data_IF_302117745504
#
_entry.id   IF_302117745504
#
_cell.length_a   1.000
_cell.length_b   1.000
_cell.length_c   1.000
_cell.angle_alpha   90.00
_cell.angle_beta   90.00
_cell.angle_gamma   90.00
#
_symmetry.space_group_name_H-M   'P 1'
#
loop_
_entity.id
_entity.type
_entity.pdbx_description
1 polymer ?
#
# COMPACT_ATOMS: atom_id res chain seq x y z
N UNK A 1 -5.10 -3.65 -34.14
CA UNK A 1 -4.46 -4.98 -34.95
C UNK A 1 -2.83 -5.16 -34.07
N UNK A 2 -2.77 -5.42 -33.23
CA UNK A 2 -1.55 -5.52 -31.63
C UNK A 2 -0.31 -5.65 -32.25
N UNK A 3 0.12 -4.54 -32.02
CA UNK A 3 1.79 -3.59 -31.93
C UNK A 3 2.44 -5.38 -31.32
N UNK A 4 3.51 -5.67 -32.17
CA UNK A 4 4.73 -6.69 -32.24
C UNK A 4 5.59 -6.32 -32.10
N UNK A 5 6.79 -6.17 -31.22
CA UNK A 5 8.01 -6.31 -31.55
C UNK A 5 8.91 -7.37 -31.43
N UNK A 6 9.61 -7.89 -32.51
CA UNK A 6 10.89 -8.66 -32.14
C UNK A 6 11.64 -8.62 -31.81
N UNK A 7 12.59 -9.16 -30.24
CA UNK A 7 14.04 -9.03 -29.83
C UNK A 7 14.41 -10.65 -29.67
N UNK A 8 15.33 -10.29 -30.71
CA UNK A 8 16.00 -12.09 -30.78
C UNK A 8 14.90 -12.41 -31.09
N UNK A 9 14.64 -13.81 -30.37
CA UNK A 9 13.98 -14.76 -30.05
C UNK A 9 13.15 -14.94 -29.14
N UNK A 10 12.87 -13.24 -28.37
CA UNK A 10 11.51 -12.69 -27.68
C UNK A 10 10.37 -12.18 -28.71
N UNK A 11 9.23 -12.40 -28.40
CA UNK A 11 7.79 -11.57 -29.31
C UNK A 11 7.20 -10.50 -27.87
N UNK A 12 7.15 -9.60 -27.95
CA UNK A 12 6.24 -9.02 -27.59
C UNK A 12 5.40 -8.41 -28.07
N UNK A 13 4.02 -8.73 -27.38
CA UNK A 13 3.16 -8.09 -27.65
C UNK A 13 2.85 -6.62 -26.90
N UNK A 14 1.95 -6.02 -27.72
CA UNK A 14 1.21 -4.63 -26.88
C UNK A 14 0.21 -5.07 -26.52
N UNK A 15 -0.87 -4.80 -24.99
CA UNK A 15 -1.93 -4.72 -24.34
C UNK A 15 -2.65 -3.35 -24.84
N UNK A 16 -4.00 -3.86 -26.14
CA UNK A 16 -4.04 -1.85 -25.97
C UNK A 16 -5.21 -1.61 -24.91
N UNK A 17 -5.84 -2.63 -24.10
CA UNK A 17 -6.73 -2.44 -23.05
C UNK A 17 -5.84 -2.13 -21.73
N UNK A 18 -4.56 -2.78 -21.20
CA UNK A 18 -4.20 -2.38 -20.08
C UNK A 18 -2.89 -1.60 -20.08
N UNK A 19 -2.28 -0.99 -21.62
CA UNK A 19 -1.26 -0.16 -21.73
C UNK A 19 0.06 -0.49 -21.69
N UNK A 20 0.39 -1.82 -21.41
CA UNK A 20 1.74 -2.63 -21.04
C UNK A 20 2.18 -3.44 -22.26
N UNK A 21 3.37 -3.98 -22.17
CA UNK A 21 3.41 -4.75 -23.06
C UNK A 21 3.41 -6.35 -22.20
N UNK A 22 3.40 -7.80 -23.09
CA UNK A 22 3.64 -8.94 -22.56
C UNK A 22 4.69 -9.76 -23.52
N UNK A 23 5.03 -11.01 -23.02
CA UNK A 23 5.85 -12.00 -23.84
C UNK A 23 5.67 -13.13 -23.31
N UNK A 24 4.25 -13.74 -24.43
CA UNK A 24 4.43 -15.46 -24.32
C UNK A 24 5.65 -16.32 -24.01
N UNK A 25 5.80 -16.68 -22.78
CA UNK A 25 6.65 -18.13 -23.11
C UNK A 25 6.32 -18.98 -22.15
N UNK A 26 7.25 -20.16 -21.79
CA UNK A 26 7.65 -20.98 -21.12
C UNK A 26 8.04 -21.42 -19.90
N UNK A 27 8.12 -21.46 -18.80
CA UNK A 27 8.97 -21.59 -17.60
C UNK A 27 8.77 -22.93 -17.17
N UNK A 28 10.28 -23.17 -16.53
CA UNK A 28 10.05 -25.05 -16.55
C UNK A 28 10.30 -24.76 -14.88
N UNK A 29 9.74 -25.82 -13.57
CA UNK A 29 10.37 -25.91 -12.58
C UNK A 29 8.65 -25.66 -11.60
N UNK A 30 7.99 -24.44 -11.82
CA UNK A 30 6.92 -24.23 -11.43
C UNK A 30 6.14 -25.19 -10.83
N UNK A 31 5.13 -25.85 -11.74
CA UNK A 31 4.53 -27.21 -11.41
C UNK A 31 5.02 -28.25 -10.90
N UNK A 32 6.47 -28.06 -11.07
CA UNK A 32 7.12 -29.12 -10.52
C UNK A 32 8.55 -29.37 -12.20
N UNK A 33 10.16 -30.26 -10.95
CA UNK A 33 11.41 -29.77 -11.72
C UNK A 33 11.28 -30.00 -12.90
N UNK A 34 10.74 -30.61 -13.75
CA UNK A 34 10.56 -31.15 -15.15
C UNK A 34 9.40 -30.70 -16.38
N UNK A 35 8.11 -30.25 -15.63
CA UNK A 35 7.46 -29.84 -16.08
C UNK A 35 7.62 -28.26 -16.42
N UNK A 36 6.54 -27.94 -17.55
CA UNK A 36 6.25 -26.79 -18.10
C UNK A 36 5.34 -26.23 -18.12
N UNK A 37 5.37 -24.97 -17.69
CA UNK A 37 4.13 -23.82 -17.10
C UNK A 37 3.79 -22.68 -18.68
N UNK A 38 2.82 -22.82 -19.41
CA UNK A 38 2.78 -21.40 -20.03
C UNK A 38 2.37 -20.35 -19.23
N UNK A 39 3.52 -19.41 -19.39
CA UNK A 39 3.32 -17.68 -18.56
C UNK A 39 3.09 -16.96 -19.45
N UNK A 40 2.42 -15.63 -19.17
CA UNK A 40 2.33 -14.46 -19.70
C UNK A 40 3.59 -13.45 -18.76
N UNK A 41 4.30 -13.22 -19.21
CA UNK A 41 5.37 -12.54 -18.96
C UNK A 41 4.82 -10.67 -18.86
N UNK A 42 4.08 -9.90 -18.13
CA UNK A 42 3.78 -8.57 -18.06
C UNK A 42 5.05 -7.73 -17.69
N UNK A 43 4.86 -6.62 -19.03
CA UNK A 43 6.18 -5.80 -18.65
C UNK A 43 5.37 -4.42 -18.49
N UNK A 44 5.79 -3.75 -17.24
CA UNK A 44 4.94 -2.58 -16.69
C UNK A 44 5.86 -1.77 -17.50
N UNK A 45 5.27 -0.60 -17.84
CA UNK A 45 6.04 0.79 -19.02
C UNK A 45 5.53 2.06 -17.99
N UNK A 46 4.54 1.65 -16.91
CA UNK A 46 4.34 2.81 -16.07
C UNK A 46 5.54 2.80 -15.05
N UNK A 47 5.93 3.82 -14.84
CA UNK A 47 6.70 4.85 -13.67
C UNK A 47 5.72 5.18 -12.43
N UNK A 48 5.21 4.36 -11.76
CA UNK A 48 4.61 4.81 -10.68
C UNK A 48 3.26 5.35 -10.70
N UNK A 49 2.15 5.08 -9.57
CA UNK A 49 1.23 4.74 -9.98
C UNK A 49 0.09 6.56 -9.54
N UNK A 50 -0.64 6.31 -10.39
CA UNK A 50 -1.79 7.40 -10.12
C UNK A 50 -1.84 8.82 -10.96
N UNK A 51 -0.56 9.33 -11.84
CA UNK A 51 -0.55 10.85 -12.27
C UNK A 51 -0.24 10.80 -13.83
N UNK A 52 0.48 9.65 -14.89
CA UNK A 52 0.64 10.06 -15.95
C UNK A 52 -0.07 8.96 -17.10
N UNK A 53 -1.37 9.02 -16.99
CA UNK A 53 -2.04 7.96 -17.72
C UNK A 53 -2.08 8.26 -19.31
N UNK A 54 -1.34 9.33 -19.60
CA UNK A 54 -1.37 9.92 -20.96
C UNK A 54 0.30 9.44 -22.03
N UNK A 55 1.24 9.55 -20.88
CA UNK A 55 2.79 9.09 -21.56
C UNK A 55 3.49 8.17 -21.60
N UNK A 56 3.19 7.01 -20.63
CA UNK A 56 3.75 5.44 -20.23
C UNK A 56 3.22 4.91 -21.48
N UNK A 57 1.88 4.80 -21.98
CA UNK A 57 0.70 3.58 -22.86
C UNK A 57 1.95 3.51 -24.03
N UNK A 58 2.87 4.42 -24.61
CA UNK A 58 3.13 4.17 -25.78
C UNK A 58 4.91 3.51 -25.59
N UNK A 59 5.49 3.59 -24.32
CA UNK A 59 6.81 2.68 -24.34
C UNK A 59 7.16 1.43 -24.68
N UNK A 60 8.27 1.45 -25.12
CA UNK A 60 8.35 0.07 -25.49
C UNK A 60 9.42 -0.53 -24.39
N UNK A 61 9.10 -2.11 -24.58
CA UNK A 61 10.35 -2.63 -23.06
C UNK A 61 11.65 -1.95 -23.36
N UNK A 62 12.25 -1.24 -21.63
CA UNK A 62 13.66 -1.26 -21.95
C UNK A 62 14.83 -2.35 -22.35
N UNK A 63 15.95 -1.69 -21.90
CA UNK A 63 16.80 -3.05 -22.73
C UNK A 63 16.99 -3.25 -20.76
N UNK A 64 16.58 -2.90 -19.68
CA UNK A 64 17.05 -3.63 -18.40
C UNK A 64 15.96 -4.62 -18.38
N UNK A 65 14.81 -4.66 -18.80
CA UNK A 65 13.66 -5.07 -18.96
C UNK A 65 13.62 -6.53 -19.48
N UNK A 66 14.14 -6.12 -21.14
CA UNK A 66 14.73 -7.54 -21.97
C UNK A 66 15.88 -8.17 -21.37
N UNK A 67 16.53 -7.39 -20.97
CA UNK A 67 18.13 -8.35 -20.16
C UNK A 67 17.49 -9.29 -18.91
N UNK A 68 16.36 -8.57 -18.02
CA UNK A 68 15.65 -9.46 -16.89
C UNK A 68 15.28 -10.98 -17.44
N UNK A 69 14.48 -10.78 -18.36
CA UNK A 69 13.45 -11.58 -19.46
C UNK A 69 14.35 -12.55 -19.73
N UNK A 70 15.29 -12.11 -20.29
CA UNK A 70 16.35 -13.20 -20.95
C UNK A 70 17.02 -13.88 -19.56
N UNK A 71 17.59 -13.08 -18.73
CA UNK A 71 18.60 -13.85 -17.79
C UNK A 71 17.13 -14.47 -16.63
N UNK A 72 15.93 -14.24 -17.01
CA UNK A 72 15.20 -15.28 -16.27
C UNK A 72 14.87 -16.99 -17.14
N UNK A 73 14.85 -16.56 -18.31
CA UNK A 73 14.90 -17.51 -19.40
C UNK A 73 15.82 -18.55 -19.68
N UNK A 74 17.16 -18.06 -19.39
CA UNK A 74 18.63 -18.37 -19.10
C UNK A 74 18.68 -19.45 -17.94
N UNK A 75 17.97 -18.75 -16.66
CA UNK A 75 18.14 -19.25 -15.43
C UNK A 75 17.25 -19.72 -14.48
N UNK A 76 15.96 -19.91 -15.29
CA UNK A 76 14.76 -20.51 -14.91
C UNK A 76 14.91 -21.26 -13.93
N UNK A 77 15.31 -22.62 -13.60
CA UNK A 77 15.51 -23.37 -12.87
C UNK A 77 16.00 -23.19 -11.78
N UNK A 78 16.87 -22.23 -11.83
CA UNK A 78 17.87 -21.84 -10.88
C UNK A 78 16.70 -20.79 -9.82
N UNK A 79 16.35 -19.61 -10.70
CA UNK A 79 15.89 -18.84 -10.15
C UNK A 79 13.99 -19.47 -9.96
N UNK A 80 13.19 -20.01 -10.27
CA UNK A 80 11.96 -20.68 -9.71
C UNK A 80 12.69 -21.60 -8.34
N UNK A 81 13.74 -22.17 -8.45
CA UNK A 81 14.15 -22.80 -7.19
C UNK A 81 14.04 -21.77 -5.73
N UNK A 82 14.54 -20.99 -5.96
CA UNK A 82 14.62 -19.50 -5.44
C UNK A 82 13.59 -19.17 -5.07
N UNK A 83 12.58 -18.82 -6.09
CA UNK A 83 10.83 -18.22 -5.51
C UNK A 83 10.38 -19.54 -4.91
N UNK A 84 10.49 -20.86 -4.66
CA UNK A 84 10.17 -21.66 -4.08
C UNK A 84 10.33 -21.81 -2.80
N UNK A 85 12.22 -21.24 -2.70
CA UNK A 85 12.86 -21.43 -1.48
C UNK A 85 11.90 -20.01 -0.54
N UNK A 86 11.94 -19.37 -0.69
CA UNK A 86 11.60 -17.74 -0.42
C UNK A 86 10.15 -18.37 -0.10
N UNK A 87 9.37 -18.87 -0.86
CA UNK A 87 8.05 -19.27 -0.80
C UNK A 87 7.36 -19.87 0.60
N UNK A 88 8.22 -20.68 0.40
CA UNK A 88 8.01 -21.95 1.38
C UNK A 88 8.31 -20.92 2.43
N UNK A 89 9.72 -20.27 2.78
CA UNK A 89 10.15 -19.25 3.96
C UNK A 89 9.04 -19.06 4.86
N UNK A 90 8.30 -18.10 3.79
CA UNK A 90 6.98 -17.27 3.92
C UNK A 90 6.07 -17.78 4.62
N UNK A 91 5.28 -18.91 3.81
CA UNK A 91 4.43 -19.64 3.94
C UNK A 91 4.61 -19.97 5.66
N UNK A 92 5.12 -20.80 6.03
CA UNK A 92 6.13 -21.27 7.75
C UNK A 92 5.94 -19.84 8.22
N UNK A 93 6.62 -19.35 8.26
CA UNK A 93 6.75 -17.74 8.81
C UNK A 93 5.29 -17.71 8.89
N UNK A 94 4.22 -17.25 8.13
CA UNK A 94 3.43 -16.81 8.25
C UNK A 94 2.34 -17.51 9.09
N UNK A 95 2.66 -18.79 9.00
CA UNK A 95 1.84 -19.75 9.39
C UNK A 95 1.90 -20.11 11.07
N UNK A 96 3.39 -20.41 11.47
CA UNK A 96 4.09 -19.78 12.98
C UNK A 96 3.57 -18.53 13.55
N UNK A 97 3.49 -17.68 12.96
CA UNK A 97 3.10 -16.43 13.55
C UNK A 97 1.53 -16.09 13.66
N UNK A 98 0.50 -17.41 12.76
CA UNK A 98 -0.80 -17.20 12.88
C UNK A 98 -1.62 -18.37 13.31
N UNK A 99 -0.54 -19.39 14.61
CA UNK A 99 -0.32 -20.89 14.75
C UNK A 99 -2.40 -21.31 14.88
N UNK A 100 -3.09 -20.17 15.58
CA UNK A 100 -4.35 -20.35 15.77
C UNK A 100 -5.19 -20.43 14.53
N UNK A 101 -4.83 -20.17 13.50
CA UNK A 101 -5.58 -20.30 12.38
C UNK A 101 -5.83 -21.28 11.93
N UNK A 102 -4.65 -22.02 12.04
CA UNK A 102 -4.44 -23.58 11.18
C UNK A 102 -4.57 -24.38 11.63
N UNK A 103 -5.02 -25.65 10.81
CA UNK A 103 -5.06 -27.01 11.55
C UNK A 103 -3.60 -27.66 11.65
N UNK A 104 -3.22 -28.63 11.98
CA UNK A 104 -1.71 -29.18 11.71
C UNK A 104 -1.96 -29.93 10.51
N UNK A 105 -3.45 -30.43 9.80
CA UNK A 105 -3.00 -30.85 8.40
C UNK A 105 -2.39 -30.00 7.17
N UNK A 106 -2.93 -28.85 7.59
CA UNK A 106 -2.83 -27.26 6.87
C UNK A 106 -0.95 -27.21 6.67
N UNK A 107 -0.49 -27.29 7.73
CA UNK A 107 1.30 -26.94 7.56
C UNK A 107 1.52 -27.48 6.56
N UNK A 108 2.45 -26.22 5.33
CA UNK A 108 3.11 -26.34 4.67
C UNK A 108 4.89 -26.30 5.11
N UNK A 109 5.11 -28.00 4.92
CA UNK A 109 6.50 -28.11 5.15
C UNK A 109 7.82 -28.29 4.37
N UNK A 110 7.65 -28.49 3.43
CA UNK A 110 8.20 -28.87 1.75
C UNK A 110 7.74 -28.11 1.16
N UNK A 111 8.64 -28.14 -0.16
CA UNK A 111 8.38 -27.94 -1.47
C UNK A 111 7.39 -28.56 -2.27
N UNK A 112 6.95 -29.82 -2.18
CA UNK A 112 5.83 -31.02 -2.93
C UNK A 112 4.66 -30.16 -2.11
N UNK A 113 4.51 -29.98 -1.02
CA UNK A 113 3.00 -29.24 -0.29
C UNK A 113 2.91 -27.73 -0.51
N UNK A 114 3.98 -27.23 -0.45
CA UNK A 114 4.14 -25.45 -1.54
C UNK A 114 3.43 -25.32 -2.74
N UNK A 115 3.61 -26.38 -3.43
CA UNK A 115 3.18 -26.44 -4.60
C UNK A 115 1.90 -26.86 -4.82
N UNK A 116 1.18 -27.84 -3.89
CA UNK A 116 0.00 -28.12 -3.86
C UNK A 116 -1.04 -27.24 -3.22
N UNK A 117 -0.65 -26.43 -2.76
CA UNK A 117 -1.27 -25.27 -2.53
C UNK A 117 -1.30 -23.73 -3.03
N UNK A 118 -0.63 -23.56 -3.50
CA UNK A 118 -0.31 -22.40 -4.98
C UNK A 118 -1.09 -22.92 -6.38
N UNK A 119 -1.60 -21.40 -6.93
CA UNK A 119 -2.51 -21.81 -7.74
C UNK A 119 -2.12 -20.34 -8.72
N UNK A 120 -2.28 -20.39 -10.03
CA UNK A 120 -1.84 -19.59 -11.18
C UNK A 120 -0.45 -19.27 -11.26
N UNK A 121 0.21 -18.42 -11.48
CA UNK A 121 1.08 -17.72 -11.69
C UNK A 121 1.44 -16.50 -12.47
N UNK A 122 1.61 -15.25 -12.47
CA UNK A 122 1.89 -14.34 -12.72
C UNK A 122 3.01 -13.42 -12.44
N UNK A 123 3.66 -12.89 -13.56
CA UNK A 123 5.25 -12.73 -13.90
C UNK A 123 5.27 -11.05 -13.88
N UNK A 124 5.21 -10.53 -13.73
CA UNK A 124 5.95 -8.52 -13.94
C UNK A 124 6.74 -8.57 -14.21
N UNK A 125 7.55 -7.92 -14.67
CA UNK A 125 8.79 -7.04 -14.79
C UNK A 125 8.45 -5.43 -14.77
N UNK A 126 9.39 -5.05 -13.54
CA UNK A 126 9.45 -3.15 -12.89
C UNK A 126 9.88 -2.57 -14.04
N UNK A 127 9.48 -1.36 -14.03
CA UNK A 127 10.31 -0.26 -15.02
C UNK A 127 11.65 0.08 -14.04
N UNK A 128 11.80 -0.01 -12.91
CA UNK A 128 13.20 0.30 -12.39
C UNK A 128 14.40 -0.94 -12.54
N UNK A 129 15.30 -0.47 -12.48
CA UNK A 129 16.24 -1.41 -12.99
C UNK A 129 17.78 -0.71 -11.88
N UNK A 130 18.23 -1.80 -11.22
CA UNK A 130 19.61 -2.11 -11.05
C UNK A 130 20.85 -2.49 -12.10
N UNK A 131 21.57 -1.80 -12.31
CA UNK A 131 22.88 -2.48 -12.76
C UNK A 131 23.00 -3.43 -14.12
N UNK A 132 21.50 -2.30 -14.84
CA UNK A 132 21.10 -2.50 -16.22
C UNK A 132 19.60 -4.02 -16.11
N UNK A 133 19.49 -4.36 -15.01
CA UNK A 133 18.84 -5.49 -14.77
C UNK A 133 17.39 -4.79 -14.23
N UNK A 134 16.60 -5.13 -15.21
CA UNK A 134 14.77 -5.02 -14.19
C UNK A 134 15.03 -5.78 -12.84
N UNK A 135 14.00 -5.90 -12.38
CA UNK A 135 13.33 -6.68 -10.51
C UNK A 135 12.27 -7.61 -11.50
N UNK A 136 12.17 -8.24 -11.02
CA UNK A 136 10.84 -9.42 -11.48
C UNK A 136 10.36 -9.76 -10.41
N UNK A 137 9.15 -9.47 -10.32
CA UNK A 137 7.84 -10.23 -9.71
C UNK A 137 7.14 -11.05 -9.97
N UNK A 138 6.68 -12.18 -8.91
CA UNK A 138 6.19 -13.33 -9.05
C UNK A 138 5.38 -13.12 -8.08
N UNK A 139 4.10 -13.90 -8.58
CA UNK A 139 2.33 -13.52 -8.07
C UNK A 139 1.67 -14.74 -8.14
N UNK A 140 1.20 -15.38 -7.17
CA UNK A 140 0.35 -16.28 -7.30
C UNK A 140 -0.91 -16.99 -5.94
N UNK A 141 -1.92 -17.35 -6.22
CA UNK A 141 -2.64 -17.43 -5.07
C UNK A 141 -2.17 -18.56 -4.15
N UNK A 142 -2.71 -18.00 -3.10
CA UNK A 142 -2.39 -19.48 -2.08
C UNK A 142 -3.53 -19.28 -1.52
N UNK A 143 -3.86 -21.20 -1.26
CA UNK A 143 -5.01 -21.32 -0.03
C UNK A 143 -5.07 -21.25 1.23
N UNK A 144 -3.87 -20.88 1.93
CA UNK A 144 -3.74 -20.67 2.91
C UNK A 144 -4.22 -19.15 3.50
N UNK A 145 -4.02 -17.93 2.26
CA UNK A 145 -4.41 -17.08 2.36
C UNK A 145 -4.98 -16.26 0.68
N UNK A 146 -6.37 -16.94 0.65
CA UNK A 146 -6.85 -16.29 -0.77
C UNK A 146 -7.27 -14.66 -0.50
N UNK A 147 -6.69 -14.06 0.32
CA UNK A 147 -7.56 -12.64 0.44
C UNK A 147 -6.46 -11.69 -0.05
N UNK A 148 -5.17 -12.46 0.24
CA UNK A 148 -4.13 -11.38 -0.02
C UNK A 148 -2.56 -12.19 -1.15
N UNK A 149 -2.97 -13.28 -0.92
CA UNK A 149 -1.60 -13.96 -1.94
C UNK A 149 -0.33 -14.07 -1.68
N UNK A 150 0.45 -14.42 -2.72
CA UNK A 150 1.92 -14.43 -2.43
C UNK A 150 2.31 -13.91 -3.44
N UNK A 151 3.68 -13.24 -3.12
CA UNK A 151 4.56 -12.18 -3.67
C UNK A 151 5.96 -12.45 -3.50
N UNK A 152 6.61 -12.46 -4.84
CA UNK A 152 7.95 -12.50 -4.63
C UNK A 152 9.02 -11.87 -5.45
N UNK A 153 9.66 -10.94 -4.75
CA UNK A 153 10.74 -10.04 -5.85
C UNK A 153 11.53 -10.46 -6.10
N UNK A 154 11.88 -10.63 -7.44
CA UNK A 154 13.90 -11.08 -7.88
C UNK A 154 14.16 -10.19 -8.74
N UNK A 155 15.85 -9.88 -8.10
CA UNK A 155 16.72 -9.59 -8.72
C UNK A 155 17.27 -10.31 -9.34
N UNK A 156 17.44 -10.82 -10.64
CA UNK A 156 18.82 -11.40 -11.34
C UNK A 156 17.85 -12.91 -10.69
N UNK A 157 18.69 -13.47 -9.47
CA UNK A 157 18.80 -14.94 -9.20
C UNK A 157 18.81 -14.77 -7.79
N UNK A 158 18.68 -13.58 -7.04
CA UNK A 158 18.53 -12.87 -5.79
C UNK A 158 17.34 -12.53 -5.26
N UNK A 159 16.22 -13.66 -4.76
CA UNK A 159 15.48 -13.23 -4.38
C UNK A 159 15.19 -11.17 -3.12
N UNK A 160 15.14 -10.49 -3.02
CA UNK A 160 15.44 -8.98 -2.45
C UNK A 160 14.13 -8.87 -1.41
N UNK A 161 12.73 -9.70 -2.13
CA UNK A 161 11.88 -9.50 -0.89
C UNK A 161 11.06 -10.64 -1.21
N UNK A 162 9.60 -10.56 -0.14
CA UNK A 162 8.88 -11.76 0.15
C UNK A 162 7.58 -11.25 0.56
N UNK A 163 6.50 -11.65 0.52
CA UNK A 163 5.35 -11.50 1.55
C UNK A 163 4.13 -11.82 0.97
N UNK A 164 2.94 -10.71 0.63
CA UNK A 164 1.75 -10.84 0.28
C UNK A 164 2.20 -10.65 -1.38
N UNK A 165 0.87 -10.65 -2.24
CA UNK A 165 0.52 -10.72 -3.21
C UNK A 165 1.66 -9.44 -3.74
N UNK A 166 1.37 -8.06 -3.12
CA UNK A 166 2.09 -6.88 -3.43
C UNK A 166 3.50 -6.77 -3.51
N UNK A 167 3.89 -7.41 -2.96
CA UNK A 167 5.36 -7.72 -2.99
C UNK A 167 6.25 -8.26 -4.64
N UNK A 168 4.93 -8.63 -5.76
CA UNK A 168 5.37 -8.93 -6.62
C UNK A 168 5.23 -7.12 -7.55
N UNK A 169 4.57 -6.21 -7.03
CA UNK A 169 3.92 -5.29 -7.83
C UNK A 169 4.25 -4.21 -7.13
N UNK A 170 4.45 -3.82 -6.24
CA UNK A 170 5.24 -2.62 -5.39
C UNK A 170 6.52 -2.66 -5.21
N UNK A 171 7.08 -1.39 -5.25
CA UNK A 171 8.57 -1.20 -4.92
C UNK A 171 9.43 -2.26 -3.73
N UNK A 172 10.05 -3.07 -3.74
CA UNK A 172 10.17 -4.01 -2.87
C UNK A 172 11.20 -3.24 -1.24
N UNK A 173 10.73 -3.33 -0.25
CA UNK A 173 11.59 -2.26 0.57
C UNK A 173 12.43 -3.89 1.56
N UNK A 174 12.09 -4.58 1.63
CA UNK A 174 12.73 -6.11 2.28
C UNK A 174 12.31 -6.18 3.45
N UNK A 175 10.74 -6.40 3.62
CA UNK A 175 10.31 -5.82 4.83
C UNK A 175 10.35 -7.51 6.20
N UNK A 176 10.66 -8.95 5.15
CA UNK A 176 11.03 -9.82 5.68
C UNK A 176 12.72 -10.43 5.46
N UNK A 177 13.80 -9.49 5.59
CA UNK A 177 14.46 -9.69 5.31
C UNK A 177 15.56 -10.73 6.33
N UNK A 178 14.86 -10.96 7.13
CA UNK A 178 15.53 -12.20 8.63
C UNK A 178 14.92 -13.95 8.03
N UNK A 179 14.39 -13.85 7.55
CA UNK A 179 13.17 -15.59 6.47
C UNK A 179 14.71 -15.40 5.50
N UNK A 180 14.96 -14.48 4.77
CA UNK A 180 15.87 -14.72 3.74
C UNK A 180 17.24 -15.22 4.14
N UNK A 181 17.73 -15.50 2.96
CA UNK A 181 19.55 -16.79 3.05
C UNK A 181 19.76 -15.11 3.43
N UNK A 182 21.21 -15.18 4.82
CA UNK A 182 21.91 -14.14 4.93
C UNK A 182 23.15 -14.25 3.84
N UNK A 183 23.48 -15.37 2.81
CA UNK A 183 24.73 -14.82 2.56
C UNK A 183 24.18 -13.76 1.24
N UNK A 184 23.16 -13.67 0.86
CA UNK A 184 23.19 -12.54 0.13
C UNK A 184 22.41 -11.05 0.42
N UNK A 185 22.45 -10.79 1.87
CA UNK A 185 22.07 -9.85 2.40
C UNK A 185 22.64 -8.64 1.88
N UNK A 186 23.54 -8.54 1.79
CA UNK A 186 24.75 -7.15 1.02
C UNK A 186 24.00 -7.15 -0.18
N UNK A 187 24.00 -8.29 -0.82
CA UNK A 187 23.33 -7.88 -2.77
C UNK A 187 21.89 -7.17 -2.57
N UNK A 188 20.83 -8.24 -1.49
CA UNK A 188 19.70 -7.05 -1.48
C UNK A 188 19.78 -5.61 -1.06
N UNK A 189 21.06 -5.54 0.07
CA UNK A 189 20.32 -3.98 0.66
C UNK A 189 21.12 -3.15 -0.35
N UNK A 190 22.48 -4.18 -1.10
CA UNK A 190 22.40 -2.58 -2.65
C UNK A 190 21.67 -2.76 -3.56
N UNK A 191 20.84 -3.31 -3.48
CA UNK A 191 19.02 -3.18 -4.88
C UNK A 191 18.54 -2.56 -4.39
N UNK A 192 17.96 -3.10 -3.12
CA UNK A 192 16.82 -1.93 -2.31
C UNK A 192 17.23 -0.63 -2.65
N UNK A 193 18.37 0.04 -1.73
CA UNK A 193 18.55 1.26 -1.50
C UNK A 193 18.60 1.85 -2.76
N UNK A 194 19.43 1.54 -4.12
CA UNK A 194 19.19 1.89 -5.34
C UNK A 194 17.30 1.79 -5.75
N UNK A 195 17.05 1.14 -5.86
CA UNK A 195 15.52 1.21 -6.12
C UNK A 195 14.58 2.35 -4.96
N UNK A 196 14.97 2.10 -3.86
CA UNK A 196 14.53 3.61 -3.28
C UNK A 196 15.27 4.89 -3.10
N UNK A 197 16.35 5.03 -3.62
CA UNK A 197 17.18 6.27 -4.34
C UNK A 197 16.28 6.49 -5.75
N UNK A 198 15.98 5.84 -6.11
CA UNK A 198 15.34 6.15 -7.72
C UNK A 198 14.09 6.14 -7.48
N UNK A 199 13.21 5.68 -6.40
CA UNK A 199 11.69 6.11 -6.44
C UNK A 199 11.96 7.41 -5.34
N UNK A 200 12.66 7.89 -4.62
CA UNK A 200 12.84 9.54 -3.96
C UNK A 200 13.14 10.27 -5.36
N UNK A 201 13.42 9.98 -5.90
CA UNK A 201 14.13 10.75 -7.07
C UNK A 201 13.14 10.93 -8.30
N UNK A 202 12.45 9.77 -8.56
CA UNK A 202 11.06 10.19 -9.20
C UNK A 202 9.92 10.81 -8.56
N UNK A 203 9.49 10.38 -6.83
CA UNK A 203 8.61 11.57 -6.36
C UNK A 203 9.19 12.70 -6.45
N UNK A 204 10.28 13.23 -6.05
CA UNK A 204 11.14 14.46 -5.78
C UNK A 204 10.53 15.21 -8.05
N UNK A 205 10.90 14.33 -8.89
CA UNK A 205 11.07 14.54 -10.31
C UNK A 205 9.33 15.09 -10.46
N UNK A 206 8.34 14.25 -10.19
CA UNK A 206 7.07 14.31 -9.96
C UNK A 206 6.78 15.70 -9.59
N UNK A 207 6.67 15.56 -8.35
CA UNK A 207 6.76 16.97 -7.55
C UNK A 207 7.20 17.99 -8.29
N UNK A 208 8.14 18.30 -8.82
CA UNK A 208 9.26 18.77 -9.28
C UNK A 208 8.59 19.81 -10.49
N UNK A 209 7.90 18.62 -11.54
CA UNK A 209 7.15 18.82 -12.43
C UNK A 209 5.33 19.32 -12.04
N UNK A 210 5.00 19.19 -10.90
CA UNK A 210 3.95 19.97 -10.85
C UNK A 210 3.79 21.25 -10.97
N UNK A 211 2.83 21.72 -11.63
CA UNK A 211 2.31 23.15 -11.92
C UNK A 211 2.25 23.87 -10.83
N UNK A 212 3.11 24.90 -10.44
CA UNK A 212 3.08 26.02 -9.50
C UNK A 212 1.52 26.19 -8.72
N UNK A 213 1.17 26.50 -9.34
CA UNK A 213 -0.59 26.62 -8.69
C UNK A 213 -0.71 25.24 -7.58
N UNK A 214 -0.72 24.20 -8.08
CA UNK A 214 -0.94 22.72 -7.91
C UNK A 214 -0.07 22.36 -6.13
N UNK A 215 1.56 23.09 -6.26
CA UNK A 215 2.66 23.16 -5.47
C UNK A 215 1.90 24.29 -4.65
N UNK A 216 1.08 25.38 -4.58
CA UNK A 216 0.98 26.27 -4.00
C UNK A 216 -0.40 25.84 -2.91
N UNK A 217 -1.08 24.64 -3.46
CA UNK A 217 -2.24 23.69 -2.83
C UNK A 217 -1.52 23.14 -1.77
N UNK A 218 -0.56 22.42 -2.46
CA UNK A 218 -0.14 21.14 -0.99
C UNK A 218 0.27 22.31 -0.23
N UNK A 219 1.08 23.39 0.14
CA UNK A 219 1.77 24.19 0.48
C UNK A 219 1.33 24.78 1.41
N UNK A 220 -0.34 25.08 1.21
CA UNK A 220 -0.94 25.74 1.77
C UNK A 220 -1.98 24.40 2.83
N UNK A 221 -1.99 23.24 2.27
CA UNK A 221 -2.47 22.30 3.29
C UNK A 221 -1.80 21.62 3.93
N UNK A 222 -0.05 21.54 3.83
CA UNK A 222 0.84 21.47 5.10
C UNK A 222 1.57 22.56 5.90
N UNK A 223 1.40 23.44 5.65
CA UNK A 223 1.06 24.80 6.31
C UNK A 223 2.66 25.53 6.46
N UNK A 224 3.55 25.12 5.11
CA UNK A 224 4.41 25.63 4.39
C UNK A 224 4.81 26.85 4.31
N UNK A 225 4.48 27.98 5.25
CA UNK A 225 4.39 29.18 4.89
C UNK A 225 5.84 29.95 4.18
N UNK A 226 6.81 29.68 3.91
CA UNK A 226 7.73 29.72 3.26
C UNK A 226 7.53 29.49 1.86
N UNK A 227 7.24 28.08 0.89
CA UNK A 227 7.20 27.94 -0.02
C UNK A 227 5.63 28.97 -0.12
N UNK A 228 4.68 29.38 0.69
CA UNK A 228 3.05 29.89 -0.04
C UNK A 228 4.00 31.14 -0.25
N UNK A 229 4.41 31.59 0.35
CA UNK A 229 5.11 32.93 0.13
C UNK A 229 6.12 33.07 -1.29
N UNK A 230 7.05 31.78 -1.47
CA UNK A 230 7.80 32.33 -2.76
C UNK A 230 7.31 31.84 -4.13
N UNK A 231 6.03 30.97 -4.14
CA UNK A 231 5.31 30.52 -4.94
C UNK A 231 4.45 31.42 -5.26
N UNK A 232 3.93 31.81 -4.14
CA UNK A 232 2.95 33.74 -4.34
C UNK A 232 3.94 34.62 -5.42
N UNK A 233 5.02 34.72 -4.84
CA UNK A 233 6.43 35.78 -5.77
C UNK A 233 6.16 35.30 -7.35
N UNK A 234 6.36 34.19 -7.51
CA UNK A 234 6.35 33.54 -8.90
C UNK A 234 5.24 33.43 -10.03
N UNK A 235 3.63 33.85 -8.97
CA UNK A 235 2.49 34.67 -9.40
C UNK A 235 1.87 33.12 -9.77
N UNK A 236 2.01 32.12 -9.19
CA UNK A 236 0.72 31.00 -8.94
C UNK A 236 -0.13 31.39 -7.63
N UNK A 237 -1.53 30.82 -8.64
CA UNK A 237 -2.49 31.28 -7.48
C UNK A 237 -3.71 29.78 -7.71
N UNK A 238 -4.23 29.32 -6.56
CA UNK A 238 -4.88 28.46 -6.19
C UNK A 238 -6.34 28.48 -7.60
N UNK A 239 -6.27 29.45 -7.94
CA UNK A 239 -7.75 29.33 -9.09
C UNK A 239 -7.06 28.88 -10.48
N UNK A 240 -5.52 28.70 -10.37
CA UNK A 240 -5.00 28.33 -11.74
C UNK A 240 -4.48 26.87 -11.91
N UNK A 241 -5.36 26.01 -10.46
CA UNK A 241 -5.01 25.14 -10.17
C UNK A 241 -6.08 23.74 -11.90
N UNK A 242 -4.69 23.08 -12.58
CA UNK A 242 -5.75 22.32 -13.84
C UNK A 242 -6.33 21.57 -12.90
N UNK A 243 -7.60 21.28 -13.75
CA UNK A 243 -8.83 20.76 -13.93
C UNK A 243 -8.70 19.17 -14.43
N UNK A 244 -7.63 18.73 -14.54
CA UNK A 244 -7.29 17.08 -13.88
C UNK A 244 -6.44 16.66 -12.43
N UNK A 245 -6.35 18.03 -12.26
CA UNK A 245 -5.85 18.22 -10.53
C UNK A 245 -7.40 18.19 -9.99
N UNK A 246 -7.72 17.51 -8.83
CA UNK A 246 -8.79 18.20 -7.26
C UNK A 246 -8.80 19.12 -7.73
N UNK A 247 -10.48 20.23 -7.35
CA UNK A 247 -10.54 21.11 -7.31
C UNK A 247 -9.45 21.47 -5.40
N UNK A 248 -8.98 22.36 -5.61
CA UNK A 248 -8.38 22.69 -4.14
C UNK A 248 -8.53 22.98 -3.13
N UNK A 249 -10.25 23.02 -3.11
CA UNK A 249 -10.77 23.30 -1.53
C UNK A 249 -11.41 21.91 -1.10
N UNK A 250 -11.47 20.66 -2.03
CA UNK A 250 -11.51 19.63 -1.77
C UNK A 250 -10.19 18.66 -1.00
N UNK A 251 -9.31 19.24 -1.91
CA UNK A 251 -7.69 18.64 -1.00
C UNK A 251 -7.24 19.67 0.77
N UNK A 252 -8.12 20.49 0.60
CA UNK A 252 -8.00 21.59 1.92
C UNK A 252 -9.05 20.91 3.33
N UNK A 253 -10.14 20.44 2.82
CA UNK A 253 -11.18 19.65 3.74
C UNK A 253 -10.80 18.11 3.80
N UNK A 254 -9.75 17.52 3.12
CA UNK A 254 -9.29 16.28 2.93
C UNK A 254 -8.26 16.42 4.11
N UNK A 255 -7.15 17.75 4.38
CA UNK A 255 -6.27 18.04 4.89
C UNK A 255 -6.88 17.91 6.37
N UNK A 256 -8.20 18.28 6.75
CA UNK A 256 -8.87 18.11 8.13
C UNK A 256 -8.13 19.29 8.72
N UNK A 257 -7.93 20.47 8.17
CA UNK A 257 -7.34 21.48 8.52
C UNK A 257 -7.85 22.97 8.28
N UNK A 258 -9.05 23.30 9.25
CA UNK A 258 -9.61 24.40 9.04
C UNK A 258 -8.67 25.59 8.91
N UNK A 259 -7.80 25.77 8.95
CA UNK A 259 -6.72 26.86 8.73
C UNK A 259 -6.47 26.84 7.38
N UNK A 260 -6.52 25.43 6.77
CA UNK A 260 -5.84 25.47 5.53
C UNK A 260 -7.34 25.80 4.42
N UNK A 261 -8.35 25.44 4.96
CA UNK A 261 -9.88 25.65 4.08
C UNK A 261 -10.09 27.54 4.34
N UNK A 262 -9.51 27.80 5.50
CA UNK A 262 -9.65 28.97 5.17
C UNK A 262 -8.78 29.95 4.39
N UNK A 263 -7.43 29.28 4.15
CA UNK A 263 -6.63 30.09 3.20
C UNK A 263 -6.71 30.09 2.08
N UNK A 264 -7.40 28.40 1.23
CA UNK A 264 -7.94 28.37 0.28
C UNK A 264 -8.91 29.53 -0.24
N UNK A 265 -9.49 29.70 0.78
CA UNK A 265 -11.30 30.57 0.55
C UNK A 265 -10.40 31.84 0.34
N UNK A 266 -9.68 32.38 0.89
CA UNK A 266 -9.19 33.96 0.83
C UNK A 266 -7.75 33.88 -0.28
N UNK A 267 -7.85 32.17 -0.70
CA UNK A 267 -6.75 32.37 -2.10
C UNK A 267 -7.42 32.60 -3.08
N UNK A 268 -9.16 32.29 -2.86
CA UNK A 268 -10.03 32.58 -4.01
C UNK A 268 -10.69 31.24 -4.70
N UNK A 269 -10.41 30.52 -3.79
CA UNK A 269 -10.63 28.72 -4.23
C UNK A 269 -11.85 28.78 -4.58
N UNK A 270 -12.93 28.22 -5.40
CA UNK A 270 -14.35 28.00 -5.75
C UNK A 270 -14.79 27.28 -4.71
N UNK A 271 -16.19 27.64 -4.29
CA UNK A 271 -16.92 26.84 -3.63
C UNK A 271 -18.18 26.00 -4.20
N UNK A 272 -17.90 26.57 -5.52
CA UNK A 272 -18.99 26.24 -6.28
C UNK A 272 -18.67 24.97 -7.42
N UNK A 273 -17.69 24.21 -7.30
CA UNK A 273 -17.26 23.29 -7.77
C UNK A 273 -17.87 22.04 -7.75
N UNK A 274 -17.73 21.02 -7.71
CA UNK A 274 -18.45 19.33 -7.62
C UNK A 274 -17.45 18.61 -8.12
N UNK A 275 -17.21 17.88 -6.93
CA UNK A 275 -16.39 16.73 -7.56
C UNK A 275 -17.05 15.48 -7.99
N UNK A 276 -16.27 14.28 -8.31
CA UNK A 276 -16.56 13.29 -8.98
C UNK A 276 -17.91 12.59 -8.64
N UNK A 277 -18.84 12.62 -7.01
CA UNK A 277 -19.65 12.36 -6.95
C UNK A 277 -20.50 13.06 -6.66
N UNK A 278 -20.61 14.14 -8.10
CA UNK A 278 -21.53 15.72 -7.96
C UNK A 278 -22.00 16.31 -6.50
N UNK A 279 -20.58 16.51 -5.36
CA UNK A 279 -20.72 17.17 -4.02
C UNK A 279 -20.27 18.42 -4.28
N UNK A 280 -20.70 19.30 -3.56
CA UNK A 280 -20.16 20.59 -2.92
C UNK A 280 -18.99 20.29 -2.18
N UNK A 281 -18.39 21.85 -1.68
CA UNK A 281 -17.41 21.41 -0.73
C UNK A 281 -17.90 21.08 0.61
N UNK A 282 -19.28 21.79 1.07
CA UNK A 282 -20.08 21.27 1.95
C UNK A 282 -20.98 19.84 2.25
N UNK A 283 -21.31 19.38 1.28
CA UNK A 283 -21.68 18.37 1.00
C UNK A 283 -20.48 17.27 1.14
N UNK A 284 -19.35 17.22 0.79
CA UNK A 284 -18.67 16.72 0.99
C UNK A 284 -17.90 16.73 2.26
N UNK A 285 -17.59 18.09 3.38
CA UNK A 285 -17.33 18.01 4.51
C UNK A 285 -18.38 17.55 5.33
N UNK A 286 -19.24 17.44 5.09
CA UNK A 286 -20.90 16.98 6.11
C UNK A 286 -20.50 15.14 5.61
N UNK A 287 -20.24 15.16 4.22
CA UNK A 287 -20.18 13.39 4.58
C UNK A 287 -18.74 12.61 4.99
N UNK A 288 -17.57 13.20 4.89
CA UNK A 288 -16.46 13.24 5.90
C UNK A 288 -17.06 12.80 7.20
N UNK A 289 -17.75 13.98 7.77
CA UNK A 289 -18.35 14.14 9.40
C UNK A 289 -18.81 13.31 9.54
N UNK A 290 -19.94 12.95 8.48
CA UNK A 290 -20.80 11.62 9.03
C UNK A 290 -20.30 10.44 9.60
N UNK A 291 -19.26 9.96 8.31
CA UNK A 291 -18.39 8.76 8.61
C UNK A 291 -17.30 8.94 9.63
N UNK A 292 -17.02 9.80 10.02
CA UNK A 292 -16.26 10.21 11.29
C UNK A 292 -17.34 9.70 12.87
N UNK A 293 -18.67 10.54 12.59
CA UNK A 293 -19.50 10.16 13.58
C UNK A 293 -19.78 8.75 13.98
N UNK A 294 -19.57 8.26 12.55
CA UNK A 294 -20.28 7.14 12.58
C UNK A 294 -18.91 6.09 12.74
N UNK A 295 -18.00 6.08 12.66
CA UNK A 295 -16.66 5.32 13.58
C UNK A 295 -16.74 5.58 14.64
N UNK A 296 -16.69 6.79 15.23
CA UNK A 296 -16.16 7.37 16.76
C UNK A 296 -17.90 6.90 17.77
N UNK A 297 -19.13 6.67 16.77
CA UNK A 297 -19.89 5.86 17.46
C UNK A 297 -20.37 4.16 17.10
N UNK A 298 -19.62 3.96 16.34
CA UNK A 298 -19.18 1.94 16.57
C UNK A 298 -19.42 2.00 17.94
N UNK A 299 -20.07 0.88 18.83
CA UNK A 299 -20.25 0.71 20.30
C UNK A 299 -18.81 -0.44 20.07
N UNK A 300 -17.77 0.33 20.29
CA UNK A 300 -16.58 -0.43 20.99
C UNK A 300 -16.39 -0.17 22.55
N UNK A 301 -17.62 0.64 22.74
CA UNK A 301 -17.89 1.28 24.08
C UNK A 301 -18.45 0.98 25.50
N UNK A 302 -19.21 -0.19 25.32
CA UNK A 302 -19.95 -1.01 26.27
C UNK A 302 -19.40 -2.49 26.36
N UNK A 303 -18.21 -2.50 27.50
CA UNK A 303 -18.17 -4.02 27.79
C UNK A 303 -19.14 -4.75 27.88
N UNK A 304 -20.20 -4.55 28.06
CA UNK A 304 -21.32 -5.34 27.77
C UNK A 304 -21.60 -5.83 26.77
N UNK A 305 -21.71 -5.27 25.81
CA UNK A 305 -22.59 -5.17 24.54
C UNK A 305 -21.45 -6.13 23.41
N UNK A 306 -20.39 -5.50 23.52
CA UNK A 306 -19.23 -6.07 22.99
C UNK A 306 -19.03 -7.48 23.61
N UNK A 307 -19.49 -7.83 24.67
CA UNK A 307 -19.16 -9.31 25.72
C UNK A 307 -20.58 -9.65 25.10
N UNK A 308 -21.61 -9.37 25.06
CA UNK A 308 -22.51 -10.15 23.94
C UNK A 308 -22.52 -10.45 22.89
N UNK A 309 -21.99 -9.48 22.24
CA UNK A 309 -21.46 -9.64 20.83
C UNK A 309 -20.67 -10.76 20.53
N UNK A 310 -19.50 -10.91 21.00
CA UNK A 310 -18.62 -11.99 21.03
C UNK A 310 -18.85 -13.26 21.70
N UNK A 311 -19.58 -13.47 22.67
CA UNK A 311 -20.47 -14.72 23.15
C UNK A 311 -21.32 -15.00 22.62
N UNK A 312 -21.99 -14.25 21.26
CA UNK A 312 -22.97 -14.62 20.34
C UNK A 312 -22.18 -15.10 19.06
N UNK A 313 -20.70 -14.35 18.58
CA UNK A 313 -19.85 -14.98 17.01
C UNK A 313 -19.04 -15.70 17.98
N UNK A 314 -18.91 -16.02 19.12
CA UNK A 314 -17.89 -17.17 19.65
C UNK A 314 -18.85 -18.55 20.04
N UNK A 315 -19.85 -17.94 20.37
CA UNK A 315 -20.66 -19.08 20.83
C UNK A 315 -20.59 -19.17 22.78
N UNK A 316 -22.00 -19.85 22.90
CA UNK A 316 -21.91 -19.69 24.71
C UNK A 316 -21.07 -20.43 25.46
N UNK A 317 -20.41 -21.36 24.94
CA UNK A 317 -19.57 -22.21 25.66
C UNK A 317 -17.70 -21.79 25.52
N UNK A 318 -17.44 -20.33 25.23
CA UNK A 318 -16.20 -19.97 25.04
C UNK A 318 -16.28 -19.24 26.25
N UNK A 319 -15.50 -19.63 27.56
CA UNK A 319 -15.04 -18.42 28.83
C UNK A 319 -15.35 -17.17 28.93
N UNK A 320 -15.00 -16.44 29.84
CA UNK A 320 -14.85 -15.04 29.97
C UNK A 320 -13.55 -14.20 28.45
N UNK A 321 -14.53 -13.64 27.58
CA UNK A 321 -13.07 -13.84 26.15
C UNK A 321 -12.01 -12.68 26.77
N UNK A 322 -12.74 -11.63 26.96
CA UNK A 322 -11.45 -10.30 27.85
C UNK A 322 -10.69 -11.20 28.71
N UNK A 323 -10.52 -12.52 30.00
CA UNK A 323 -9.84 -12.88 30.31
C UNK A 323 -8.87 -13.85 29.69
N UNK A 324 -9.15 -14.43 28.87
CA UNK A 324 -8.47 -15.41 28.03
C UNK A 324 -7.28 -14.05 27.09
N UNK A 325 -8.22 -12.80 26.42
CA UNK A 325 -7.22 -12.19 25.70
C UNK A 325 -5.79 -11.01 26.89
N UNK A 326 -6.44 -10.95 28.37
CA UNK A 326 -5.45 -10.34 29.39
C UNK A 326 -4.43 -11.24 29.44
N UNK A 327 -4.97 -12.80 29.62
CA UNK A 327 -3.94 -14.21 29.85
C UNK A 327 -3.02 -14.03 28.99
N UNK A 328 -3.33 -14.17 27.32
CA UNK A 328 -2.60 -13.56 26.51
C UNK A 328 -1.65 -12.86 26.36
N UNK A 329 -2.13 -12.01 26.68
CA UNK A 329 -1.51 -10.71 26.56
C UNK A 329 -0.62 -10.28 27.94
N UNK A 330 -0.27 -11.09 29.04
CA UNK A 330 0.41 -11.17 29.88
C UNK A 330 1.48 -12.76 29.63
N UNK A 331 1.17 -13.20 29.12
CA UNK A 331 1.90 -14.47 28.39
C UNK A 331 3.08 -13.77 27.23
N UNK A 332 2.48 -12.78 26.64
CA UNK A 332 3.48 -12.05 25.69
C UNK A 332 4.28 -11.15 25.92
N UNK A 333 3.58 -10.28 27.03
CA UNK A 333 5.01 -9.46 28.15
C UNK A 333 5.69 -10.20 29.05
N UNK A 334 5.62 -11.26 29.31
CA UNK A 334 6.55 -11.70 29.90
C UNK A 334 7.72 -12.94 29.10
N UNK A 335 7.55 -12.65 27.76
CA UNK A 335 8.63 -12.69 26.45
C UNK A 335 9.84 -11.76 26.46
N UNK A 336 9.58 -10.08 26.86
CA UNK A 336 10.24 -9.38 26.65
C UNK A 336 10.71 -9.26 25.15
N UNK A 337 11.46 -7.96 25.29
CA UNK A 337 11.41 -7.07 23.98
C UNK A 337 10.85 -6.46 22.84
N UNK A 338 10.75 -5.88 21.87
CA UNK A 338 9.53 -5.50 21.12
C UNK A 338 8.56 -5.90 20.94
N UNK A 339 8.24 -7.05 21.06
CA UNK A 339 6.84 -7.79 21.15
C UNK A 339 6.10 -7.64 22.36
N UNK A 340 6.98 -7.34 23.58
CA UNK A 340 6.17 -6.95 24.94
C UNK A 340 6.30 -5.72 25.38
N UNK A 341 6.88 -4.53 24.46
CA UNK A 341 6.18 -3.29 24.25
C UNK A 341 5.00 -3.34 23.25
N UNK A 342 4.82 -4.05 22.35
CA UNK A 342 3.65 -4.12 21.41
C UNK A 342 2.44 -4.66 22.56
N UNK A 343 2.88 -5.95 23.22
CA UNK A 343 1.33 -6.53 24.27
C UNK A 343 1.29 -5.10 25.29
N UNK A 344 2.19 -4.51 25.48
CA UNK A 344 1.86 -3.33 26.24
C UNK A 344 1.00 -2.20 25.84
N UNK A 345 1.14 -2.20 24.36
CA UNK A 345 0.41 -0.94 23.61
C UNK A 345 -0.79 -1.76 23.59
N UNK A 346 -1.23 -2.72 23.12
CA UNK A 346 -2.15 -3.98 22.64
C UNK A 346 -3.08 -3.97 23.89
N UNK A 347 -2.20 -4.00 25.19
CA UNK A 347 -3.03 -4.43 26.23
C UNK A 347 -3.33 -2.96 26.89
N UNK A 348 -2.84 -1.97 26.48
CA UNK A 348 -3.00 -0.84 27.18
C UNK A 348 -4.54 -0.09 25.95
N UNK A 349 -4.46 -0.68 24.55
CA UNK A 349 -5.68 -0.37 23.98
C UNK A 349 -7.01 -1.29 24.72
N UNK A 350 -6.87 -2.04 24.83
CA UNK A 350 -7.79 -3.00 25.27
C UNK A 350 -8.31 -2.47 26.65
N UNK A 351 -7.57 -2.31 27.62
CA UNK A 351 -7.57 -1.90 28.86
C UNK A 351 -8.63 -0.55 28.59
N UNK A 352 -8.10 0.34 27.66
CA UNK A 352 -9.13 1.29 27.42
C UNK A 352 -11.03 1.56 26.39
N UNK A 353 -10.70 -0.01 25.75
CA UNK A 353 -11.77 -0.47 25.32
C UNK A 353 -13.00 -1.10 26.92
N UNK A 354 -12.12 -1.76 27.62
CA UNK A 354 -12.67 -2.08 28.19
C UNK A 354 -13.30 -1.49 30.05
N UNK A 355 -12.98 -0.26 29.94
CA UNK A 355 -13.02 0.54 30.47
C UNK A 355 -12.38 0.85 32.27
N UNK A 356 -11.12 -0.48 32.28
CA UNK A 356 -10.38 -0.80 33.10
C UNK A 356 -9.36 0.10 34.01
N UNK A 357 -8.99 1.10 33.05
CA UNK A 357 -7.95 2.33 33.69
C UNK A 357 -8.38 4.28 33.13
N UNK A 358 -8.44 4.98 33.78
CA UNK A 358 -8.51 6.28 33.84
C UNK A 358 -7.56 6.98 33.66
N UNK A 359 -6.14 6.95 33.62
CA UNK A 359 -4.84 7.55 33.20
C UNK A 359 -3.63 6.52 32.59
N UNK A 360 -3.38 7.59 31.33
CA UNK A 360 -1.96 7.78 30.60
C UNK A 360 -2.42 7.96 29.41
N UNK A 361 -1.08 8.55 28.95
CA UNK A 361 -0.99 9.32 27.93
C UNK A 361 -1.03 8.76 26.04
N UNK A 362 -1.76 9.08 25.43
CA UNK A 362 -1.27 8.70 23.99
C UNK A 362 0.11 8.74 23.06
N UNK A 363 0.02 7.43 22.35
CA UNK A 363 1.32 7.04 21.85
C UNK A 363 1.24 7.92 20.72
N UNK A 364 2.83 8.28 20.21
CA UNK A 364 2.65 9.40 18.87
C UNK A 364 1.91 8.93 16.99
N UNK A 365 0.87 8.52 17.23
CA UNK A 365 0.49 8.06 15.68
C UNK A 365 -0.07 9.66 15.43
N UNK A 366 0.63 10.10 14.12
CA UNK A 366 0.55 11.32 13.79
C UNK A 366 -1.10 11.60 13.21
N UNK A 367 -2.21 10.61 13.27
CA UNK A 367 -3.31 10.71 12.92
C UNK A 367 -4.27 10.92 14.04
N UNK A 368 -5.37 12.53 13.83
CA UNK A 368 -5.83 13.08 14.70
C UNK A 368 -7.18 11.81 15.36
N UNK A 369 -7.31 11.91 17.07
CA UNK A 369 -8.12 10.84 17.17
C UNK A 369 -9.78 11.00 16.35
N UNK A 370 -10.58 10.54 16.53
CA UNK A 370 -11.94 10.03 15.60
C UNK A 370 -12.65 11.67 16.01
N UNK A 371 -12.83 11.72 17.43
CA UNK A 371 -13.60 13.13 17.91
C UNK A 371 -13.03 14.60 17.34
N UNK A 372 -11.18 14.75 17.64
CA UNK A 372 -10.37 15.58 17.02
C UNK A 372 -10.94 15.80 15.27
N UNK A 373 -11.40 15.20 14.69
CA UNK A 373 -11.45 14.53 13.37
C UNK A 373 -12.89 15.43 13.18
N UNK A 374 -13.65 14.91 13.82
CA UNK A 374 -14.88 15.06 14.32
C UNK A 374 -15.34 17.00 14.27
N UNK A 375 -14.38 17.17 15.11
CA UNK A 375 -14.58 18.61 15.46
C UNK A 375 -13.99 19.96 14.19
N UNK A 376 -13.31 19.20 13.89
CA UNK A 376 -11.97 19.96 12.82
C UNK A 376 -13.02 20.04 11.71
N UNK A 377 -13.63 18.90 11.36
CA UNK A 377 -14.51 19.11 10.10
C UNK A 377 -15.81 19.67 10.25
N UNK A 378 -16.41 19.71 12.08
CA UNK A 378 -17.46 20.74 12.47
C UNK A 378 -17.04 22.62 12.19
N UNK A 379 -15.71 22.92 12.85
CA UNK A 379 -15.30 24.29 11.97
C UNK A 379 -14.95 24.28 10.83
N UNK A 380 -14.61 23.58 9.54
CA UNK A 380 -14.38 23.08 8.73
C UNK A 380 -16.02 23.65 7.37
N UNK A 381 -16.83 22.99 8.28
CA UNK A 381 -18.14 23.53 8.06
C UNK A 381 -18.84 24.79 8.08
N UNK A 382 -18.62 25.57 9.49
CA UNK A 382 -18.32 26.49 10.04
C UNK A 382 -18.28 27.72 9.16
N UNK A 383 -16.94 27.14 8.38
CA UNK A 383 -16.11 28.40 7.82
C UNK A 383 -16.76 28.01 6.15
N UNK A 384 -17.05 26.92 5.54
CA UNK A 384 -17.69 27.13 4.40
C UNK A 384 -19.23 27.61 4.51
N UNK A 385 -19.82 27.47 5.89
CA UNK A 385 -21.36 28.06 5.44
C UNK A 385 -21.34 29.71 6.11
N UNK A 386 -20.25 29.80 6.26
CA UNK A 386 -20.14 31.77 6.42
C UNK A 386 -19.65 32.21 5.16
N UNK A 387 -18.58 31.77 4.72
CA UNK A 387 -17.83 32.26 3.26
C UNK A 387 -19.10 32.38 2.20
N UNK A 388 -20.34 31.11 2.15
CA UNK A 388 -20.89 31.10 1.37
C UNK A 388 -21.92 32.42 1.62
N UNK A 389 -22.57 32.57 2.68
CA UNK A 389 -23.41 33.55 3.01
C UNK A 389 -23.02 35.11 2.73
N UNK A 390 -21.46 35.09 3.00
CA UNK A 390 -20.69 36.46 2.12
C UNK A 390 -20.85 37.05 0.27
N UNK A 391 -20.31 35.57 -0.18
CA UNK A 391 -21.06 35.34 -1.20
C UNK A 391 -22.65 35.37 -2.28
N UNK A 392 -23.39 35.86 -0.98
CA UNK A 392 -25.14 36.14 -1.31
C UNK A 392 -25.29 37.64 -1.19
N UNK A 393 -24.44 38.20 -0.35
CA UNK A 393 -24.37 39.57 -0.07
C UNK A 393 -23.49 40.92 -0.82
#
# INVERSE_FOLDING_TARGET
MKKKIQIDDLCFTRDEDRGGWSCETEIKGWNGPQEVCDVVIEIDTEMGDTFSTQLAADREPSEAQIAAVKYLLENQSRIITRVLDASLRWARYFMESNEGWFDEEEVITNVSDLRENLAGLDILVSPQAVDGFAWIGFSTDCEWDEEHGLGVAVWKDTVIDVGHADVAFSTPYGGFDEILPIEEKETRENVLSSLEEQEQQAEAAYLASLPDSVKLVQAICIDDQDEVQRLKQRGAKVSDTPATFPAPIFMAIQSQSPAAVAAMIEEGASLRVKNDEGQTPEEFAQQMMDAFTMSSQMPFADPAQMKEMMSEFLGEDVGDPYQMIQETLDEIRGLGGDLADAAEEVGSMFDRLTGEDSAITPSNSRDPEPQESVESLQQILEILKQAKGDLKS
#
